data_IF_592710574148
#
_entry.id   IF_592710574148
#
_cell.length_a   1.000
_cell.length_b   1.000
_cell.length_c   1.000
_cell.angle_alpha   90.00
_cell.angle_beta   90.00
_cell.angle_gamma   90.00
#
_symmetry.space_group_name_H-M   'P 1'
#
loop_
_entity.id
_entity.type
_entity.pdbx_description
1 polymer ?
#
# COMPACT_ATOMS: atom_id res chain seq x y z
N UNK A 1 3.54 20.07 -9.85
CA UNK A 1 4.50 19.52 -8.99
C UNK A 1 5.53 19.46 -8.17
N UNK A 2 6.43 19.42 -8.95
CA UNK A 2 7.76 19.87 -8.45
C UNK A 2 8.06 21.05 -7.56
N UNK A 3 7.60 22.25 -7.94
CA UNK A 3 7.69 23.43 -6.50
C UNK A 3 7.08 23.39 -5.46
N UNK A 4 6.00 22.62 -4.71
CA UNK A 4 5.25 22.46 -4.12
C UNK A 4 6.02 21.19 -3.28
N UNK A 5 6.90 20.35 -3.73
CA UNK A 5 7.36 19.13 -3.40
C UNK A 5 8.59 19.99 -2.55
N UNK A 6 9.26 21.59 -3.04
CA UNK A 6 10.17 21.78 -2.57
C UNK A 6 10.29 22.55 -1.23
N UNK A 7 8.70 22.95 -0.68
CA UNK A 7 8.40 23.18 0.15
C UNK A 7 7.97 22.51 1.28
N UNK A 8 8.48 20.75 1.41
CA UNK A 8 8.44 19.91 2.31
C UNK A 8 9.31 19.77 3.10
N UNK A 9 9.40 19.35 4.34
CA UNK A 9 10.62 18.70 5.05
C UNK A 9 10.93 17.92 4.48
N UNK A 10 12.22 17.42 4.38
CA UNK A 10 13.00 16.08 4.05
C UNK A 10 12.42 14.74 4.78
N UNK A 11 12.42 14.73 5.67
CA UNK A 11 11.41 13.75 6.67
C UNK A 11 9.87 13.80 6.66
N UNK A 12 8.87 14.56 6.32
CA UNK A 12 7.69 14.41 5.19
C UNK A 12 7.00 13.48 5.31
N UNK A 13 6.15 12.87 6.42
CA UNK A 13 5.67 11.53 5.97
C UNK A 13 5.09 11.49 4.45
N UNK A 14 4.98 10.41 3.80
CA UNK A 14 4.51 10.41 2.57
C UNK A 14 3.47 10.27 2.40
N UNK A 15 2.54 9.60 3.29
CA UNK A 15 0.90 9.82 3.10
C UNK A 15 0.50 11.43 3.51
N UNK A 16 1.73 11.93 4.44
CA UNK A 16 1.40 13.33 4.20
C UNK A 16 1.06 14.11 3.33
N UNK A 17 2.07 14.23 2.68
CA UNK A 17 2.89 14.39 0.62
C UNK A 17 1.53 14.04 0.19
N UNK A 18 1.31 12.91 -0.02
CA UNK A 18 0.15 12.47 -1.00
C UNK A 18 -1.11 13.17 -0.95
N UNK A 19 -1.79 13.45 0.51
CA UNK A 19 -2.75 13.50 0.81
C UNK A 19 -3.09 15.40 0.36
N UNK A 20 -1.93 15.99 1.02
CA UNK A 20 -1.66 17.58 0.27
C UNK A 20 -1.78 17.65 -0.86
N UNK A 21 -0.86 17.18 -1.72
CA UNK A 21 -0.35 17.08 -3.41
C UNK A 21 -1.86 16.58 -3.78
N UNK A 22 -2.49 15.72 -3.67
CA UNK A 22 -3.66 15.01 -4.02
C UNK A 22 -5.02 16.23 -4.03
N UNK A 23 -5.13 16.99 -2.96
CA UNK A 23 -5.86 18.12 -2.93
C UNK A 23 -5.23 19.35 -3.55
N UNK A 24 -4.09 19.85 -3.91
CA UNK A 24 -3.21 20.62 -4.48
C UNK A 24 -3.66 20.01 -5.97
N UNK A 25 -3.38 19.16 -6.83
CA UNK A 25 -4.41 19.27 -7.87
C UNK A 25 -5.23 19.89 -8.12
N UNK A 26 -6.76 20.01 -7.60
CA UNK A 26 -8.07 20.95 -7.41
C UNK A 26 -7.50 22.45 -8.07
N UNK A 27 -6.56 22.99 -7.52
CA UNK A 27 -6.00 24.14 -7.69
C UNK A 27 -5.19 24.74 -9.45
N UNK A 28 -4.97 23.42 -10.10
CA UNK A 28 -4.38 23.27 -11.13
C UNK A 28 -5.76 22.67 -12.23
N UNK A 29 -6.64 22.42 -11.65
CA UNK A 29 -7.65 21.73 -12.27
C UNK A 29 -8.67 22.65 -12.12
N UNK A 30 -9.40 23.85 -11.94
CA UNK A 30 -10.25 24.07 -11.53
C UNK A 30 -11.83 24.13 -12.00
N UNK A 31 -11.71 23.73 -13.47
CA UNK A 31 -12.97 23.27 -14.47
C UNK A 31 -13.12 21.87 -13.83
N UNK A 32 -12.71 21.14 -13.40
CA UNK A 32 -12.74 20.02 -12.88
C UNK A 32 -13.06 19.85 -11.65
N UNK A 33 -13.64 20.36 -10.81
CA UNK A 33 -13.54 21.35 -9.28
C UNK A 33 -15.33 21.17 -9.14
N UNK A 34 -15.96 21.15 -10.26
CA UNK A 34 -17.17 21.17 -10.35
C UNK A 34 -17.75 21.06 -11.49
N UNK A 35 -17.89 19.62 -11.52
CA UNK A 35 -17.71 18.33 -13.29
C UNK A 35 -19.40 18.75 -13.49
N UNK A 36 -19.71 19.57 -14.73
CA UNK A 36 -21.12 19.33 -15.15
C UNK A 36 -21.57 18.33 -15.93
N UNK A 37 -20.91 17.55 -16.39
CA UNK A 37 -20.76 16.64 -17.61
C UNK A 37 -20.07 15.21 -16.88
N UNK A 38 -20.51 13.89 -17.23
CA UNK A 38 -19.70 12.56 -17.03
C UNK A 38 -18.18 12.65 -17.61
N UNK A 39 -17.95 13.33 -18.69
CA UNK A 39 -16.80 13.50 -19.24
C UNK A 39 -15.64 14.24 -18.13
N UNK A 40 -15.91 15.34 -17.71
CA UNK A 40 -15.22 16.41 -17.15
C UNK A 40 -15.06 14.99 -15.75
N UNK A 41 -15.95 14.66 -15.39
CA UNK A 41 -15.52 13.35 -13.79
C UNK A 41 -14.57 12.57 -14.69
N UNK A 42 -14.47 11.53 -15.67
CA UNK A 42 -13.61 10.67 -16.52
C UNK A 42 -12.47 11.33 -16.30
N UNK A 43 -12.28 13.12 -16.95
CA UNK A 43 -10.87 13.37 -16.86
C UNK A 43 -10.56 13.57 -15.52
N UNK A 44 -11.06 14.26 -14.39
CA UNK A 44 -11.14 13.80 -12.99
C UNK A 44 -10.18 12.89 -12.70
N UNK A 45 -11.15 11.50 -12.78
CA UNK A 45 -10.45 10.14 -12.47
C UNK A 45 -9.38 10.15 -13.27
N UNK A 46 -9.19 10.26 -14.37
CA UNK A 46 -7.64 9.69 -15.40
C UNK A 46 -6.62 10.84 -14.45
N UNK A 47 -6.68 12.04 -14.39
CA UNK A 47 -5.67 12.96 -14.09
C UNK A 47 -5.34 12.22 -12.62
N UNK A 48 -6.05 11.86 -11.78
CA UNK A 48 -5.86 11.34 -10.59
C UNK A 48 -5.42 10.23 -10.17
N UNK A 49 -5.50 9.01 -11.16
CA UNK A 49 -4.64 7.89 -11.35
C UNK A 49 -3.34 7.98 -12.10
N UNK A 50 -3.53 9.19 -13.13
CA UNK A 50 -1.97 9.56 -13.22
C UNK A 50 -1.09 9.88 -12.47
N UNK A 51 -1.22 11.21 -11.69
CA UNK A 51 -0.77 11.80 -11.13
C UNK A 51 -0.61 11.25 -9.66
N UNK A 52 -1.45 10.10 -8.90
CA UNK A 52 -0.76 9.73 -7.54
C UNK A 52 0.02 8.73 -7.85
N UNK A 53 0.51 7.92 -8.51
CA UNK A 53 1.77 7.41 -8.76
C UNK A 53 3.04 8.21 -8.66
N UNK A 54 3.09 9.58 -9.87
CA UNK A 54 3.95 9.96 -9.59
C UNK A 54 3.93 11.14 -8.42
N UNK A 55 2.97 11.33 -7.50
CA UNK A 55 2.99 12.05 -6.31
C UNK A 55 3.76 11.16 -5.27
N UNK A 56 3.47 9.57 -5.44
CA UNK A 56 4.29 8.93 -4.55
C UNK A 56 5.94 8.70 -4.83
N UNK A 57 6.03 8.32 -6.29
CA UNK A 57 6.97 8.56 -6.51
C UNK A 57 8.52 9.73 -6.29
N UNK A 58 7.58 10.54 -6.65
CA UNK A 58 8.35 12.07 -5.79
C UNK A 58 8.63 12.16 -4.07
N UNK A 59 7.24 11.80 -3.68
CA UNK A 59 7.48 11.50 -2.09
C UNK A 59 8.51 10.48 -1.67
N UNK A 60 8.59 9.81 -2.28
CA UNK A 60 9.83 8.81 -1.86
C UNK A 60 11.79 9.44 -2.34
N UNK A 61 11.32 9.92 -3.79
CA UNK A 61 12.70 10.26 -3.85
C UNK A 61 12.93 11.70 -3.44
N UNK A 62 12.29 12.54 -2.93
CA UNK A 62 12.17 13.64 -1.87
C UNK A 62 12.94 12.94 -0.76
N UNK A 63 12.33 12.34 0.07
CA UNK A 63 12.87 11.77 1.50
C UNK A 63 14.38 11.04 1.14
N UNK A 64 14.56 11.12 -0.16
CA UNK A 64 16.17 9.93 -0.10
C UNK A 64 17.25 11.43 -0.61
N UNK A 65 16.48 12.56 -0.99
CA UNK A 65 17.50 13.58 -1.49
C UNK A 65 17.99 13.61 -2.85
N UNK A 66 17.03 12.26 -3.40
CA UNK A 66 17.55 11.99 -5.00
C UNK A 66 16.77 13.04 -6.26
N UNK A 67 16.93 13.07 -7.40
CA UNK A 67 16.63 13.92 -8.51
C UNK A 67 14.84 13.12 -8.76
N UNK A 68 14.07 13.75 -8.97
CA UNK A 68 12.70 13.27 -9.50
C UNK A 68 13.07 12.55 -10.96
N UNK A 69 12.67 11.58 -11.39
CA UNK A 69 12.47 10.95 -12.27
C UNK A 69 11.04 10.74 -12.99
N UNK A 70 10.88 11.18 -14.22
CA UNK A 70 9.17 11.15 -14.90
C UNK A 70 9.41 9.75 -15.72
N UNK A 71 7.89 9.53 -15.48
CA UNK A 71 7.91 8.47 -16.28
C UNK A 71 7.65 8.41 -17.78
N UNK A 72 8.13 6.86 -18.09
CA UNK A 72 8.20 6.98 -19.31
C UNK A 72 6.85 6.34 -20.34
N UNK A 73 6.80 6.85 -21.34
CA UNK A 73 5.48 6.83 -22.56
C UNK A 73 5.17 5.36 -22.71
N UNK A 74 6.47 4.72 -22.92
CA UNK A 74 6.17 3.12 -22.95
C UNK A 74 6.32 2.33 -21.53
N UNK A 75 6.20 2.50 -20.44
CA UNK A 75 6.27 1.66 -19.66
C UNK A 75 4.35 1.78 -19.17
N UNK A 76 4.27 0.63 -18.66
CA UNK A 76 3.00 0.13 -18.06
C UNK A 76 3.00 1.12 -16.29
N UNK A 77 2.07 0.75 -16.05
CA UNK A 77 1.65 1.49 -14.85
C UNK A 77 2.21 1.56 -13.82
N UNK A 78 2.33 0.15 -13.32
CA UNK A 78 3.27 -0.49 -12.21
C UNK A 78 5.09 -0.44 -12.24
N UNK A 79 5.49 -0.53 -13.80
CA UNK A 79 6.19 -0.25 -14.14
C UNK A 79 6.93 1.13 -14.09
N UNK A 80 6.06 2.07 -14.71
CA UNK A 80 6.50 3.44 -14.69
C UNK A 80 6.49 3.87 -12.54
N UNK A 81 6.07 3.29 -11.68
CA UNK A 81 5.62 3.57 -11.03
C UNK A 81 7.46 3.48 -10.16
N UNK A 82 7.71 1.75 -10.50
CA UNK A 82 8.87 1.43 -9.76
C UNK A 82 10.23 2.29 -10.13
N UNK A 83 9.97 2.58 -11.69
CA UNK A 83 10.94 3.55 -12.87
C UNK A 83 11.06 5.01 -11.59
N UNK A 84 10.09 5.21 -11.48
CA UNK A 84 10.30 7.02 -10.85
C UNK A 84 10.82 6.55 -9.32
N UNK A 85 10.13 5.44 -8.74
CA UNK A 85 11.33 5.48 -7.57
C UNK A 85 12.24 5.00 -7.21
N UNK A 86 12.99 3.90 -8.25
CA UNK A 86 13.75 3.45 -7.77
C UNK A 86 15.09 4.00 -9.24
N UNK A 87 14.78 4.65 -10.11
CA UNK A 87 15.80 5.03 -11.24
C UNK A 87 16.87 5.78 -10.90
N UNK A 88 18.00 6.22 -10.96
CA UNK A 88 18.75 7.22 -10.83
C UNK A 88 19.45 7.38 -11.97
N UNK A 89 19.81 8.88 -12.19
CA UNK A 89 19.93 9.35 -14.10
C UNK A 89 21.18 8.90 -14.32
N UNK A 90 22.02 8.54 -13.60
CA UNK A 90 23.53 7.67 -14.21
C UNK A 90 23.47 6.33 -14.01
N UNK A 91 21.94 5.45 -13.79
CA UNK A 91 22.03 4.03 -13.65
C UNK A 91 20.78 3.74 -14.47
N UNK A 92 21.41 2.35 -14.95
CA UNK A 92 20.50 1.92 -15.65
C UNK A 92 19.82 0.97 -14.99
N UNK A 93 17.99 1.30 -14.39
CA UNK A 93 16.66 0.32 -13.92
C UNK A 93 15.77 -0.10 -14.44
N UNK A 94 15.73 -1.66 -14.80
CA UNK A 94 14.99 -2.23 -15.38
C UNK A 94 14.28 -3.10 -14.33
N UNK A 95 12.75 -3.10 -14.03
CA UNK A 95 11.87 -3.80 -13.68
C UNK A 95 12.03 -5.03 -13.70
N UNK A 96 12.25 -6.27 -13.19
CA UNK A 96 11.77 -7.53 -13.85
C UNK A 96 10.61 -7.73 -14.11
N UNK A 97 9.80 -8.84 -15.06
CA UNK A 97 8.68 -8.70 -15.33
C UNK A 97 7.81 -9.27 -14.42
N UNK A 98 7.97 -10.52 -13.77
CA UNK A 98 7.56 -10.98 -12.32
C UNK A 98 7.58 -9.34 -10.89
N UNK A 99 8.29 -8.77 -11.02
CA UNK A 99 8.18 -7.89 -10.11
C UNK A 99 6.96 -7.02 -10.10
N UNK A 100 7.40 -6.42 -11.66
CA UNK A 100 6.50 -5.71 -12.04
C UNK A 100 4.77 -6.06 -12.22
N UNK A 101 4.50 -7.45 -12.51
CA UNK A 101 3.36 -7.98 -12.72
C UNK A 101 2.70 -8.41 -10.65
N UNK A 102 3.98 -8.66 -9.62
CA UNK A 102 3.48 -8.50 -8.55
C UNK A 102 2.52 -6.94 -7.88
N UNK A 103 3.42 -6.22 -8.46
CA UNK A 103 2.80 -4.80 -7.95
C UNK A 103 1.52 -4.68 -8.97
N UNK A 104 1.06 -5.26 -10.22
CA UNK A 104 0.41 -4.96 -10.59
C UNK A 104 -0.76 -5.37 -10.12
N UNK A 105 -0.84 -6.74 -9.41
CA UNK A 105 -1.92 -7.53 -8.76
C UNK A 105 -2.23 -7.18 -7.88
N UNK A 106 -0.98 -6.71 -7.15
CA UNK A 106 -1.34 -5.90 -5.43
C UNK A 106 -2.05 -4.56 -5.65
N UNK A 107 -1.81 -4.09 -6.53
CA UNK A 107 -2.75 -3.05 -6.73
C UNK A 107 -4.43 -3.31 -7.16
N UNK A 108 -4.40 -4.13 -8.24
CA UNK A 108 -5.44 -4.35 -8.43
C UNK A 108 -6.44 -5.29 -7.17
N UNK A 109 -6.05 -5.84 -6.30
CA UNK A 109 -5.70 -6.66 -5.09
C UNK A 109 -6.81 -5.71 -3.91
N UNK A 110 -5.77 -4.35 -3.64
CA UNK A 110 -6.66 -3.33 -3.18
C UNK A 110 -7.59 -2.85 -3.85
N UNK A 111 -8.04 -2.38 -5.12
CA UNK A 111 -8.56 -1.39 -5.55
C UNK A 111 -9.72 -1.14 -5.06
N UNK A 112 -10.63 -2.19 -4.11
CA UNK A 112 -11.44 -1.73 -3.79
C UNK A 112 -12.37 -2.99 -2.35
N UNK A 113 -12.70 -2.89 -1.68
CA UNK A 113 -13.68 -3.68 -0.44
C UNK A 113 -14.24 -3.36 0.30
N UNK A 114 -15.65 -2.83 -0.24
CA UNK A 114 -16.76 -2.32 0.43
C UNK A 114 -16.19 -1.17 1.14
N UNK A 115 -17.14 -0.63 2.44
CA UNK A 115 -17.12 0.64 2.74
C UNK A 115 -16.60 0.30 4.34
N UNK A 116 -15.34 0.36 4.26
CA UNK A 116 -14.05 0.69 5.43
C UNK A 116 -14.21 2.03 5.43
N UNK A 117 -13.84 2.40 6.49
CA UNK A 117 -12.93 3.48 6.83
C UNK A 117 -12.70 4.87 5.89
N UNK A 118 -11.71 4.45 5.18
CA UNK A 118 -11.34 5.84 4.48
C UNK A 118 -12.36 6.14 2.90
N UNK A 119 -13.14 4.44 2.81
CA UNK A 119 -14.24 4.80 1.86
C UNK A 119 -15.53 5.56 2.08
N UNK A 120 -16.03 5.37 3.19
CA UNK A 120 -16.84 6.05 3.76
C UNK A 120 -16.47 7.45 4.09
N UNK A 121 -15.23 7.75 4.54
CA UNK A 121 -14.87 8.74 4.35
C UNK A 121 -14.69 9.67 2.78
N UNK A 122 -14.93 9.40 2.15
CA UNK A 122 -14.88 9.67 0.55
C UNK A 122 -16.40 9.64 0.21
N UNK A 123 -17.41 8.89 1.17
CA UNK A 123 -18.57 8.80 0.58
C UNK A 123 -19.23 10.30 1.56
N UNK A 124 -18.44 10.72 2.69
CA UNK A 124 -19.45 11.30 3.80
C UNK A 124 -18.91 12.92 3.30
N UNK A 125 -17.76 13.10 2.78
CA UNK A 125 -17.23 14.42 2.63
C UNK A 125 -17.70 14.78 1.26
N UNK A 126 -18.01 13.38 0.01
CA UNK A 126 -18.24 13.83 -1.47
C UNK A 126 -20.10 14.38 -0.88
N UNK A 127 -20.73 13.80 0.00
CA UNK A 127 -22.20 13.89 0.03
C UNK A 127 -22.31 15.46 0.47
N UNK A 128 -21.53 16.19 1.12
CA UNK A 128 -21.10 18.04 0.99
C UNK A 128 -21.57 18.65 -0.06
N UNK A 129 -21.51 18.21 -0.98
CA UNK A 129 -21.14 18.36 -2.89
C UNK A 129 -19.06 18.87 -3.14
N UNK A 130 -18.23 18.34 -2.24
CA UNK A 130 -16.90 18.33 -2.24
C UNK A 130 -16.38 17.68 -3.67
N UNK A 131 -15.73 18.65 -4.23
CA UNK A 131 -15.06 17.62 -5.37
C UNK A 131 -14.45 16.45 -5.16
N UNK A 132 -14.02 16.08 -6.15
CA UNK A 132 -13.36 14.89 -6.08
C UNK A 132 -12.20 14.70 -5.94
N UNK A 133 -11.00 15.67 -6.12
CA UNK A 133 -9.67 15.72 -5.40
C UNK A 133 -9.79 15.97 -3.81
N UNK A 134 -10.68 17.00 -3.26
CA UNK A 134 -10.74 17.18 -1.84
C UNK A 134 -11.49 15.94 -0.94
N UNK A 135 -12.31 14.58 -1.68
CA UNK A 135 -12.77 13.97 -1.12
C UNK A 135 -11.69 12.60 -1.22
N UNK A 136 -10.97 12.71 -2.16
CA UNK A 136 -9.61 11.38 -2.34
C UNK A 136 -9.07 11.76 -1.36
N UNK A 137 -8.65 12.93 -1.07
CA UNK A 137 -7.69 13.56 -0.38
C UNK A 137 -8.11 12.75 1.24
N UNK A 138 -9.12 13.11 1.54
CA UNK A 138 -9.82 13.01 2.68
C UNK A 138 -9.57 11.54 3.01
N UNK A 139 -9.88 10.53 1.80
CA UNK A 139 -9.49 9.09 1.92
C UNK A 139 -8.40 8.42 2.51
N UNK A 140 -7.36 9.64 1.65
CA UNK A 140 -5.51 9.23 2.02
C UNK A 140 -5.28 9.14 3.75
N UNK A 141 -5.98 10.86 3.87
CA UNK A 141 -5.95 10.98 5.60
C UNK A 141 -6.48 9.96 6.12
N UNK A 142 -7.72 9.30 6.19
CA UNK A 142 -8.17 8.25 7.27
C UNK A 142 -7.28 7.18 6.53
N UNK A 143 -6.88 6.71 5.46
CA UNK A 143 -6.22 5.19 5.33
C UNK A 143 -4.61 5.29 6.64
N UNK A 144 -3.97 6.29 6.02
CA UNK A 144 -2.99 6.55 7.03
C UNK A 144 -3.64 6.66 8.38
N UNK A 145 -4.55 6.42 9.12
CA UNK A 145 -4.85 5.73 10.50
C UNK A 145 -4.29 4.73 10.60
N UNK A 146 -3.34 4.21 11.80
CA UNK A 146 -2.53 3.15 12.36
C UNK A 146 -3.92 2.25 12.47
N UNK A 147 -4.82 2.15 12.84
CA UNK A 147 -6.31 1.49 12.84
C UNK A 147 -6.77 1.09 11.44
N UNK A 148 -6.38 1.32 9.99
CA UNK A 148 -6.86 1.42 8.67
C UNK A 148 -5.56 1.05 8.02
N UNK A 149 -4.78 1.72 7.40
CA UNK A 149 -4.09 1.14 6.27
C UNK A 149 -2.90 1.30 6.67
N UNK A 150 -2.01 0.41 7.82
CA UNK A 150 -0.83 0.36 8.36
C UNK A 150 -0.35 -1.35 8.50
N UNK A 151 -2.00 -1.82 8.16
CA UNK A 151 -1.71 -3.69 8.57
C UNK A 151 -0.28 -3.95 7.98
N UNK A 152 0.20 -3.76 6.47
CA UNK A 152 1.08 -4.43 5.89
C UNK A 152 2.01 -4.33 6.78
N UNK A 153 2.43 -2.67 6.56
CA UNK A 153 3.68 -2.19 7.65
C UNK A 153 3.69 -3.09 8.73
N UNK A 154 2.75 -3.23 9.64
CA UNK A 154 3.04 -3.34 11.31
C UNK A 154 3.35 -5.09 11.25
N UNK A 155 3.01 -5.08 9.93
CA UNK A 155 3.29 -6.76 9.74
C UNK A 155 5.23 -7.20 9.51
N UNK A 156 5.64 -5.74 8.79
CA UNK A 156 7.39 -6.02 8.58
C UNK A 156 7.76 -5.79 9.99
N UNK A 157 7.18 -4.63 10.86
CA UNK A 157 7.55 -4.32 11.96
C UNK A 157 7.50 -5.61 13.17
N UNK A 158 6.56 -6.20 12.87
CA UNK A 158 6.37 -7.36 13.58
C UNK A 158 7.70 -8.56 13.76
N UNK A 159 8.11 -8.28 12.46
CA UNK A 159 8.93 -9.58 11.79
C UNK A 159 10.10 -9.11 12.05
N UNK A 160 11.01 -7.94 12.04
CA UNK A 160 11.79 -7.20 12.75
C UNK A 160 11.86 -7.13 13.83
N UNK A 161 10.80 -6.74 14.79
CA UNK A 161 10.91 -7.29 16.43
C UNK A 161 11.33 -8.47 16.82
N UNK A 162 10.69 -9.91 16.22
CA UNK A 162 11.08 -11.17 16.14
C UNK A 162 12.28 -11.22 15.82
N UNK A 163 12.93 -10.83 14.81
CA UNK A 163 14.91 -10.64 14.27
C UNK A 163 15.39 -10.45 15.07
N UNK A 164 15.16 -8.75 15.82
CA UNK A 164 16.20 -8.74 16.78
C UNK A 164 16.24 -8.15 18.11
N UNK A 165 14.70 -9.44 18.48
CA UNK A 165 14.57 -9.38 20.09
C UNK A 165 15.15 -10.98 19.95
N UNK A 166 15.55 -11.87 19.10
CA UNK A 166 16.07 -13.21 19.20
C UNK A 166 14.78 -14.34 19.69
N UNK A 167 14.03 -13.71 19.89
CA UNK A 167 12.59 -14.53 20.03
C UNK A 167 12.48 -15.33 18.86
N UNK A 168 12.11 -16.61 19.51
CA UNK A 168 11.95 -18.00 18.66
C UNK A 168 10.66 -17.62 17.83
N UNK A 169 10.19 -18.29 17.03
CA UNK A 169 8.68 -17.88 16.36
C UNK A 169 8.26 -18.92 17.31
N UNK A 170 7.95 -19.84 17.76
CA UNK A 170 7.59 -20.58 18.90
C UNK A 170 6.74 -20.04 19.84
N UNK A 171 8.25 -19.09 20.63
CA UNK A 171 7.68 -18.10 21.69
C UNK A 171 6.58 -16.96 21.23
N UNK A 172 6.43 -16.40 19.91
CA UNK A 172 6.06 -15.57 19.60
C UNK A 172 4.55 -15.82 19.76
N UNK A 173 4.23 -17.39 18.53
CA UNK A 173 3.20 -18.03 18.96
C UNK A 173 2.54 -18.17 20.67
N UNK A 174 3.13 -18.46 21.29
CA UNK A 174 2.88 -18.18 22.47
C UNK A 174 1.96 -17.51 23.52
N UNK A 175 3.28 -16.03 22.59
CA UNK A 175 2.61 -14.51 23.90
C UNK A 175 1.25 -14.48 22.80
N UNK A 176 1.12 -14.34 21.39
CA UNK A 176 0.23 -14.24 20.97
C UNK A 176 -1.24 -15.15 20.80
N UNK A 177 -1.11 -16.27 21.88
CA UNK A 177 -2.21 -17.33 22.44
C UNK A 177 -2.18 -16.64 24.05
N UNK A 178 -2.01 -15.98 24.68
CA UNK A 178 -1.51 -15.26 25.71
C UNK A 178 -2.03 -13.73 25.63
N UNK A 179 -3.66 -13.70 25.83
CA UNK A 179 -4.31 -12.35 26.17
C UNK A 179 -3.21 -11.22 26.78
N UNK A 180 -3.17 -11.49 27.75
CA UNK A 180 -2.20 -10.89 28.81
C UNK A 180 -0.73 -10.43 27.86
N UNK A 181 -0.19 -10.83 27.44
CA UNK A 181 1.23 -10.87 26.62
C UNK A 181 0.92 -9.20 25.86
N UNK A 182 -0.51 -8.73 25.47
CA UNK A 182 -0.32 -7.25 24.74
C UNK A 182 0.21 -7.79 22.98
N UNK A 183 0.64 -9.19 22.70
CA UNK A 183 1.23 -9.28 21.75
C UNK A 183 0.33 -9.68 20.56
N UNK A 184 0.72 -8.98 19.10
CA UNK A 184 -0.65 -10.02 18.63
C UNK A 184 0.26 -10.00 17.13
N UNK A 185 -0.30 -11.03 16.61
CA UNK A 185 -0.01 -11.61 15.08
C UNK A 185 -0.12 -10.72 14.33
N UNK A 186 0.22 -9.68 13.72
CA UNK A 186 -0.41 -8.84 12.49
C UNK A 186 -0.01 -9.62 11.24
N UNK A 187 -0.91 -9.35 10.42
CA UNK A 187 -1.45 -9.44 9.07
C UNK A 187 -1.87 -11.15 9.13
N UNK A 188 -2.62 -11.68 10.22
CA UNK A 188 -3.45 -12.67 10.56
C UNK A 188 -5.36 -12.49 10.86
N UNK A 189 -5.44 -13.35 10.18
CA UNK A 189 -7.30 -13.14 10.86
C UNK A 189 -7.79 -11.87 9.61
N UNK A 190 -8.96 -11.64 9.35
CA UNK A 190 -9.80 -10.55 8.90
C UNK A 190 -11.36 -10.59 9.47
N UNK A 191 -11.56 -9.40 9.03
CA UNK A 191 -12.75 -8.68 9.51
C UNK A 191 -14.25 -8.89 8.91
N UNK A 192 -13.87 -9.36 7.96
CA UNK A 192 -15.14 -10.00 6.56
C UNK A 192 -14.78 -11.22 6.37
N UNK A 193 -13.77 -12.19 6.24
CA UNK A 193 -13.55 -13.01 5.59
C UNK A 193 -13.55 -14.21 7.12
N UNK A 194 -14.81 -14.94 7.12
CA UNK A 194 -14.72 -16.16 8.31
C UNK A 194 -13.75 -17.04 7.93
N UNK A 195 -12.87 -16.87 7.03
CA UNK A 195 -12.48 -18.14 6.48
C UNK A 195 -10.84 -17.39 5.67
N UNK A 196 -9.85 -18.38 5.33
CA UNK A 196 -9.08 -17.54 4.13
C UNK A 196 -9.63 -16.77 3.52
N UNK A 197 -8.70 -15.67 3.01
CA UNK A 197 -8.91 -14.37 2.47
C UNK A 197 -8.50 -14.60 1.22
N UNK A 198 -9.41 -14.54 0.21
CA UNK A 198 -8.76 -15.25 -1.29
C UNK A 198 -8.08 -14.51 -1.62
N UNK A 199 -7.67 -13.35 -1.47
CA UNK A 199 -6.39 -12.51 -2.10
C UNK A 199 -4.99 -12.97 -1.43
N UNK A 200 -5.18 -14.05 -0.42
CA UNK A 200 -3.98 -14.09 0.27
C UNK A 200 -2.96 -15.03 -0.68
N UNK A 201 -4.15 -15.84 -1.01
CA UNK A 201 -3.96 -17.16 -1.36
C UNK A 201 -2.90 -16.43 -3.22
N UNK A 202 -3.41 -15.37 -3.66
CA UNK A 202 -2.77 -15.14 -5.15
C UNK A 202 -1.52 -14.51 -4.36
N UNK A 203 -1.75 -13.90 -3.93
CA UNK A 203 -0.31 -13.07 -3.03
C UNK A 203 0.80 -14.30 -2.30
N UNK A 204 0.62 -15.14 -1.83
CA UNK A 204 1.60 -16.21 -1.81
C UNK A 204 1.94 -16.88 -2.80
N UNK A 205 1.35 -17.02 -4.02
CA UNK A 205 1.70 -17.64 -5.50
C UNK A 205 3.28 -16.47 -5.89
N UNK A 206 2.63 -15.36 -5.55
CA UNK A 206 3.60 -14.25 -6.38
C UNK A 206 4.55 -13.94 -5.70
N UNK A 207 4.73 -14.20 -4.07
CA UNK A 207 5.57 -13.33 -2.90
C UNK A 207 6.81 -15.12 -3.39
N UNK A 208 6.15 -16.10 -3.84
CA UNK A 208 7.39 -17.40 -4.03
C UNK A 208 8.08 -16.89 -5.50
N UNK A 209 7.02 -16.73 -6.36
CA UNK A 209 7.80 -16.10 -8.06
C UNK A 209 9.32 -15.43 -7.42
N UNK A 210 8.43 -13.65 -6.59
CA UNK A 210 9.09 -12.68 -6.69
C UNK A 210 10.98 -13.00 -5.64
N UNK A 211 10.57 -14.11 -4.77
CA UNK A 211 11.62 -14.61 -4.14
C UNK A 211 12.52 -15.48 -5.36
N UNK A 212 12.01 -16.10 -5.72
CA UNK A 212 12.59 -16.98 -6.88
C UNK A 212 14.05 -16.09 -7.91
N UNK A 213 12.72 -15.14 -8.00
CA UNK A 213 14.09 -13.92 -9.14
C UNK A 213 14.76 -13.02 -8.79
N UNK A 214 14.79 -12.78 -7.37
CA UNK A 214 15.36 -11.99 -6.18
C UNK A 214 16.79 -12.12 -5.52
N UNK A 215 16.27 -13.94 -5.84
CA UNK A 215 17.40 -14.61 -4.94
C UNK A 215 17.97 -13.98 -3.73
N UNK A 216 17.16 -13.33 -3.05
CA UNK A 216 17.25 -12.51 -1.57
C UNK A 216 16.97 -13.48 -0.63
N UNK A 217 18.04 -13.82 0.02
CA UNK A 217 18.26 -14.19 1.46
C UNK A 217 17.79 -12.82 2.64
N UNK A 218 16.69 -13.00 3.33
CA UNK A 218 16.53 -12.45 4.00
C UNK A 218 15.92 -13.03 5.13
N UNK A 219 16.65 -12.84 6.68
CA UNK A 219 16.14 -13.68 7.66
C UNK A 219 14.41 -13.27 7.90
N UNK A 220 13.93 -11.86 7.61
CA UNK A 220 12.69 -12.13 7.88
C UNK A 220 11.66 -12.80 6.99
N UNK A 221 11.63 -12.95 6.00
CA UNK A 221 11.37 -13.92 4.60
C UNK A 221 11.30 -15.76 5.48
N UNK A 222 12.09 -15.86 6.17
CA UNK A 222 12.25 -17.15 6.85
C UNK A 222 11.14 -17.50 7.93
N UNK A 223 11.39 -15.99 8.96
CA UNK A 223 10.49 -15.92 10.36
C UNK A 223 9.27 -16.04 9.34
N UNK A 224 8.73 -14.98 8.42
CA UNK A 224 7.32 -15.07 7.90
C UNK A 224 6.89 -16.64 7.43
N UNK A 225 8.14 -17.37 6.64
CA UNK A 225 7.60 -18.61 6.52
C UNK A 225 7.15 -19.68 7.88
N UNK A 226 8.00 -19.73 8.66
CA UNK A 226 7.89 -20.43 9.72
C UNK A 226 6.38 -19.61 10.88
N UNK A 227 6.27 -18.86 10.93
CA UNK A 227 5.05 -17.96 11.65
C UNK A 227 3.74 -18.65 10.76
N UNK A 228 3.53 -18.40 9.06
CA UNK A 228 2.60 -19.29 8.06
C UNK A 228 2.08 -20.66 8.41
N UNK A 229 3.66 -21.36 8.54
CA UNK A 229 3.41 -22.85 8.66
C UNK A 229 2.98 -23.15 9.95
N UNK A 230 3.18 -22.35 11.18
CA UNK A 230 3.14 -22.74 12.68
C UNK A 230 1.16 -22.39 12.75
N UNK A 231 1.07 -21.57 12.19
CA UNK A 231 -0.37 -20.41 12.21
C UNK A 231 -1.48 -21.64 11.30
N UNK A 232 -1.17 -22.62 10.11
CA UNK A 232 -1.68 -22.97 9.42
C UNK A 232 -1.86 -24.42 9.98
N UNK A 233 -1.23 -24.92 11.06
CA UNK A 233 -0.92 -26.32 11.40
C UNK A 233 -1.27 -26.14 13.09
N UNK A 234 -1.73 -25.30 13.51
CA UNK A 234 -2.07 -25.62 15.16
C UNK A 234 -3.25 -24.84 15.75
N UNK A 235 -4.30 -25.68 16.16
CA UNK A 235 -5.62 -25.84 16.59
C UNK A 235 -5.87 -24.31 17.08
N UNK A 236 -5.49 -23.85 18.11
CA UNK A 236 -5.79 -22.23 18.36
C UNK A 236 -5.87 -21.10 17.05
N UNK A 237 -5.35 -21.47 16.06
CA UNK A 237 -5.17 -20.11 14.67
C UNK A 237 -6.66 -20.74 13.93
N UNK A 238 -6.61 -22.07 13.64
CA UNK A 238 -7.38 -23.14 13.22
C UNK A 238 -9.02 -23.07 13.71
N UNK A 239 -9.39 -23.18 15.03
CA UNK A 239 -9.98 -22.77 15.61
C UNK A 239 -11.11 -21.03 15.36
N UNK A 240 -10.07 -20.28 15.05
CA UNK A 240 -10.40 -18.87 15.76
C UNK A 240 -9.95 -18.50 14.13
N UNK A 241 -10.13 -19.09 12.90
CA UNK A 241 -9.66 -18.55 11.92
C UNK A 241 -8.66 -17.33 11.26
N UNK A 242 -7.57 -17.72 12.19
CA UNK A 242 -6.78 -16.86 12.11
C UNK A 242 -5.67 -16.78 11.08
N UNK A 243 -5.85 -16.98 9.85
CA UNK A 243 -4.79 -17.27 8.66
C UNK A 243 -4.39 -16.03 8.24
N UNK A 244 -3.18 -16.19 7.90
CA UNK A 244 -2.29 -15.09 7.36
C UNK A 244 -3.48 -14.58 6.17
N UNK A 245 -3.61 -13.03 5.61
CA UNK A 245 -4.28 -12.20 4.88
C UNK A 245 -3.35 -11.20 4.05
N UNK A 246 -3.85 -10.59 3.26
CA UNK A 246 -3.36 -9.84 1.86
C UNK A 246 -2.27 -8.82 2.77
N UNK A 247 -2.48 -8.67 4.07
CA UNK A 247 -1.57 -7.46 4.65
C UNK A 247 -0.30 -8.15 4.45
N UNK A 248 -0.21 -9.36 5.05
CA UNK A 248 0.93 -10.68 5.51
C UNK A 248 1.94 -10.30 4.05
N UNK A 249 1.03 -10.99 2.93
CA UNK A 249 1.93 -10.98 1.96
C UNK A 249 1.94 -9.81 1.08
N UNK A 250 1.71 -9.01 0.89
CA UNK A 250 1.68 -7.93 0.17
C UNK A 250 3.00 -6.76 0.97
N UNK A 251 3.41 -6.68 2.30
CA UNK A 251 3.97 -6.11 3.02
C UNK A 251 5.53 -7.28 2.77
N UNK A 252 5.52 -8.50 2.73
CA UNK A 252 6.49 -9.52 2.43
C UNK A 252 7.07 -9.46 0.97
N UNK A 253 6.27 -9.24 0.22
CA UNK A 253 6.36 -8.32 -1.52
C UNK A 253 7.10 -7.13 -1.08
N UNK A 254 6.68 -6.46 -0.73
CA UNK A 254 6.99 -5.10 -0.88
C UNK A 254 8.46 -5.00 -0.24
N UNK A 255 8.78 -5.51 1.23
CA UNK A 255 10.09 -5.46 1.59
C UNK A 255 11.19 -6.60 0.71
N UNK A 256 10.71 -7.30 -0.11
CA UNK A 256 11.85 -7.97 -1.11
C UNK A 256 11.94 -7.08 -2.27
N UNK A 257 10.46 -6.08 -2.82
CA UNK A 257 11.14 -5.28 -3.79
C UNK A 257 12.14 -4.62 -3.31
N UNK A 258 12.04 -4.17 -2.38
CA UNK A 258 12.82 -2.62 -1.59
C UNK A 258 11.98 -1.75 -1.54
N UNK A 259 10.64 -1.40 -1.13
CA UNK A 259 10.15 -0.74 -0.88
C UNK A 259 10.02 -0.13 0.20
N UNK A 260 10.66 0.70 1.23
CA UNK A 260 10.38 1.11 2.50
C UNK A 260 8.81 1.01 3.14
N UNK A 261 9.52 0.67 4.64
CA UNK A 261 7.83 0.39 5.20
C UNK A 261 7.01 1.80 5.10
N UNK A 262 7.49 3.04 5.79
CA UNK A 262 6.42 4.05 5.09
C UNK A 262 5.40 4.17 3.77
N UNK A 263 6.19 4.01 2.61
CA UNK A 263 5.58 3.94 1.46
C UNK A 263 4.41 2.88 1.08
N UNK A 264 4.48 1.50 2.93
CA UNK A 264 3.13 0.55 2.02
C UNK A 264 1.73 1.55 1.97
N UNK A 265 1.64 1.98 2.87
CA UNK A 265 0.09 2.92 3.05
C UNK A 265 0.16 3.89 1.50
N UNK A 266 0.88 4.13 1.07
CA UNK A 266 1.25 5.11 0.01
C UNK A 266 1.10 3.90 -1.39
N UNK A 267 1.46 2.96 -1.32
CA UNK A 267 1.01 2.11 -2.15
C UNK A 267 -0.69 1.72 -2.15
N UNK A 268 -0.88 1.12 -1.40
CA UNK A 268 -2.14 0.71 -0.63
C UNK A 268 -3.30 2.04 -0.91
N UNK A 269 -3.01 3.17 -1.00
CA UNK A 269 -3.58 4.55 -1.80
C UNK A 269 -3.69 4.47 -2.93
N UNK A 270 -2.53 4.00 -3.62
CA UNK A 270 -2.47 4.34 -5.26
C UNK A 270 -3.85 2.89 -5.53
N UNK A 271 -3.57 1.71 -4.67
CA UNK A 271 -4.38 0.36 -5.34
C UNK A 271 -5.84 0.99 -4.96
N UNK A 272 -6.27 1.63 -4.07
CA UNK A 272 -7.51 1.71 -3.40
C UNK A 272 -8.12 2.98 -4.21
N UNK A 273 -7.61 3.83 -5.11
CA UNK A 273 -7.90 5.01 -5.34
C UNK A 273 -8.90 4.66 -6.50
N UNK A 274 -9.03 3.58 -7.63
CA UNK A 274 -10.24 3.58 -8.58
C UNK A 274 -11.54 3.02 -7.45
N UNK A 275 -11.16 2.22 -6.58
CA UNK A 275 -12.33 2.22 -5.87
C UNK A 275 -12.96 3.37 -5.15
N UNK A 276 -12.39 4.71 -4.40
CA UNK A 276 -12.59 5.46 -3.98
C UNK A 276 -13.34 6.27 -4.69
N UNK A 277 -13.06 6.32 -6.48
CA UNK A 277 -13.33 6.88 -7.44
C UNK A 277 -14.53 6.55 -7.82
N UNK A 278 -14.93 5.16 -7.86
CA UNK A 278 -15.91 4.41 -8.07
C UNK A 278 -17.22 5.00 -6.72
N UNK A 279 -17.31 5.03 -5.64
CA UNK A 279 -17.53 5.15 -4.55
C UNK A 279 -18.11 6.96 -4.01
N UNK A 280 -17.04 7.49 -5.03
CA UNK A 280 -17.72 9.21 -4.86
C UNK A 280 -18.35 9.21 -6.29
N UNK A 281 -18.71 8.58 -7.17
CA UNK A 281 -19.51 8.99 -8.30
C UNK A 281 -21.12 8.07 -8.12
N UNK A 282 -21.45 7.13 -6.96
CA UNK A 282 -22.42 6.62 -6.45
C UNK A 282 -22.96 7.98 -5.84
#
# INVERSE_FOLDING_TARGET
>A
LKHHFEGFPFDAHPMAMLSAMVNALSCYHPVLTKPHNPKEIEMAAAILISKIRTIAAFSYKMSRGEPFIYPKARYSYAENLLHMMFSLPHEHYEVHPEIKRAIDIILILHADHEQNCSTSTVRMVASSGANLFASISAGIAALWGPLHGGANQAVIEMLEKIHAGNLGVKKCIEMAKDKESGFRLMGFGHRVYKNFDPRAQILKELSAKVFDVLKHKDPLLDIARELEDIALNDPYFIERKLYPNIDFYSGIIFRAVGVPTNMYPVFFAIGRLPGWIAHWRE
#
